data_IF_120602101559
#
_entry.id   IF_120602101559
#
_cell.length_a   1.000
_cell.length_b   1.000
_cell.length_c   1.000
_cell.angle_alpha   90.00
_cell.angle_beta   90.00
_cell.angle_gamma   90.00
#
_symmetry.space_group_name_H-M   'P 1'
#
loop_
_entity.id
_entity.type
_entity.pdbx_description
1 polymer ?
#
# COMPACT_ATOMS: atom_id res chain seq x y z
N UNK A 1 13.15 25.50 -36.95
CA UNK A 1 13.26 23.85 -36.91
C UNK A 1 12.59 23.24 -35.41
N UNK A 2 11.25 22.31 -35.58
CA UNK A 2 10.50 22.20 -34.39
C UNK A 2 11.61 21.19 -33.75
N UNK A 3 11.64 20.75 -32.55
CA UNK A 3 11.83 19.80 -31.53
C UNK A 3 10.22 19.16 -31.43
N UNK A 4 10.17 18.23 -32.84
CA UNK A 4 9.05 16.95 -32.19
C UNK A 4 10.15 15.99 -31.56
N UNK A 5 9.85 16.25 -29.65
CA UNK A 5 9.74 15.01 -28.66
C UNK A 5 8.52 14.15 -29.65
N UNK A 6 9.26 12.92 -30.76
CA UNK A 6 8.00 11.91 -30.78
C UNK A 6 7.51 11.31 -29.19
N UNK A 7 6.20 11.67 -28.66
CA UNK A 7 5.99 10.90 -27.76
C UNK A 7 6.02 8.98 -28.26
N UNK A 8 7.24 8.79 -27.34
CA UNK A 8 7.16 7.21 -27.95
C UNK A 8 5.84 7.35 -27.46
N UNK A 9 4.80 6.31 -27.83
CA UNK A 9 3.78 5.75 -27.34
C UNK A 9 4.04 4.34 -26.69
N UNK A 10 3.80 4.67 -25.14
CA UNK A 10 4.46 3.29 -24.53
C UNK A 10 3.65 1.72 -25.01
N UNK A 11 4.36 1.35 -25.69
CA UNK A 11 3.59 0.25 -26.27
C UNK A 11 2.79 -0.60 -25.27
N UNK A 12 0.98 -0.49 -25.94
CA UNK A 12 0.35 -1.71 -25.01
C UNK A 12 0.86 -2.19 -25.11
N UNK A 13 0.66 -3.14 -24.03
CA UNK A 13 1.47 -4.73 -23.52
C UNK A 13 0.50 -4.94 -22.01
N UNK A 14 -0.28 -5.86 -22.90
CA UNK A 14 -1.37 -6.13 -22.00
C UNK A 14 -0.75 -7.15 -21.12
N UNK A 15 0.14 -8.51 -21.81
CA UNK A 15 0.60 -9.46 -21.18
C UNK A 15 1.41 -8.75 -19.67
N UNK A 16 1.97 -7.58 -20.31
CA UNK A 16 2.77 -6.81 -18.47
C UNK A 16 1.63 -6.99 -17.90
N UNK A 17 0.62 -6.78 -17.72
CA UNK A 17 -0.77 -6.17 -16.38
C UNK A 17 -0.64 -7.42 -15.50
N UNK A 18 -0.07 -6.92 -14.14
CA UNK A 18 -0.26 -8.48 -13.14
C UNK A 18 -1.90 -9.30 -13.20
N UNK A 19 -1.25 -10.44 -13.02
CA UNK A 19 -2.72 -11.01 -12.90
C UNK A 19 -2.92 -10.14 -11.40
N UNK A 20 -4.90 -11.07 -10.99
CA UNK A 20 -5.69 -10.54 -9.98
C UNK A 20 -4.62 -10.36 -8.85
N UNK A 21 -4.01 -11.71 -8.04
CA UNK A 21 -3.24 -12.24 -7.07
C UNK A 21 -2.08 -11.70 -6.97
N UNK A 22 -1.66 -11.42 -7.60
CA UNK A 22 -0.46 -10.30 -8.12
C UNK A 22 -0.92 -8.59 -7.77
N UNK A 23 -1.82 -8.40 -8.43
CA UNK A 23 -2.50 -7.47 -8.71
C UNK A 23 -2.56 -6.66 -7.32
N UNK A 24 -3.63 -7.68 -6.48
CA UNK A 24 -4.10 -7.67 -4.85
C UNK A 24 -2.84 -7.14 -4.12
N UNK A 25 -1.72 -8.05 -4.35
CA UNK A 25 -0.45 -8.18 -4.11
C UNK A 25 0.73 -7.24 -4.17
N UNK A 26 0.79 -6.48 -4.71
CA UNK A 26 0.97 -5.21 -5.27
C UNK A 26 0.80 -4.14 -4.84
N UNK A 27 -0.66 -4.01 -5.01
CA UNK A 27 -1.18 -3.16 -4.44
C UNK A 27 -0.72 -3.01 -3.21
N UNK A 28 -1.62 -3.56 -2.34
CA UNK A 28 -1.42 -3.92 -0.78
C UNK A 28 0.31 -3.90 -0.40
N UNK A 29 1.51 -4.32 -1.05
CA UNK A 29 2.39 -4.39 -0.38
C UNK A 29 3.67 -3.35 -1.19
N UNK A 30 3.69 -3.32 -2.30
CA UNK A 30 4.74 -2.75 -3.05
C UNK A 30 3.47 -1.84 -4.28
N UNK A 31 2.62 -0.64 -4.12
CA UNK A 31 2.32 0.17 -4.93
C UNK A 31 3.28 1.07 -5.42
N UNK A 32 4.40 1.37 -5.53
CA UNK A 32 5.46 2.00 -5.99
C UNK A 32 5.44 1.24 -7.29
N UNK A 33 6.18 -0.06 -7.31
CA UNK A 33 6.40 -0.70 -8.34
C UNK A 33 5.44 -1.49 -9.18
N UNK A 34 3.75 -1.20 -8.92
CA UNK A 34 2.85 -1.39 -9.33
C UNK A 34 2.48 -0.20 -10.24
N UNK A 35 2.77 0.99 -10.11
CA UNK A 35 2.79 2.33 -10.62
C UNK A 35 3.52 2.06 -11.57
N UNK A 36 5.33 1.84 -11.79
CA UNK A 36 5.91 1.75 -12.59
C UNK A 36 5.70 0.54 -13.80
N UNK A 37 5.21 -0.66 -13.34
CA UNK A 37 4.68 -2.01 -13.81
C UNK A 37 3.76 -1.34 -14.95
N UNK A 38 2.53 -0.98 -14.61
CA UNK A 38 1.33 -0.55 -15.06
C UNK A 38 1.52 0.56 -16.11
N UNK A 39 2.60 1.84 -15.78
CA UNK A 39 3.29 3.03 -17.04
C UNK A 39 4.11 1.84 -17.90
N UNK A 40 4.67 1.17 -17.72
CA UNK A 40 5.23 0.27 -18.40
C UNK A 40 4.52 -1.25 -19.08
N UNK A 41 3.69 -1.07 -18.86
CA UNK A 41 2.25 -1.84 -19.65
C UNK A 41 1.40 -0.88 -21.07
N UNK A 42 1.83 0.36 -21.24
CA UNK A 42 1.22 1.69 -22.12
C UNK A 42 0.15 2.29 -20.65
N UNK A 43 -0.04 2.16 -19.60
CA UNK A 43 -1.36 2.65 -18.66
C UNK A 43 -0.84 4.17 -18.68
N UNK A 44 -1.11 5.51 -19.32
CA UNK A 44 -0.48 6.66 -19.17
C UNK A 44 -0.98 7.14 -17.91
N UNK A 45 -2.06 6.82 -17.06
CA UNK A 45 -3.01 7.37 -15.43
C UNK A 45 -2.76 6.28 -14.47
N UNK A 46 -2.29 5.59 -13.94
CA UNK A 46 -2.49 4.49 -13.12
C UNK A 46 -3.61 4.49 -12.05
N UNK A 47 -3.03 5.78 -11.52
CA UNK A 47 -3.92 6.06 -10.87
C UNK A 47 -5.44 7.06 -10.81
N UNK A 48 -5.41 7.47 -12.27
CA UNK A 48 -6.61 8.04 -12.60
C UNK A 48 -7.88 7.53 -12.42
N UNK A 49 -8.80 7.85 -12.68
CA UNK A 49 -10.56 7.67 -12.21
C UNK A 49 -10.87 6.42 -13.25
N UNK A 50 -11.70 5.94 -12.58
CA UNK A 50 -12.38 4.66 -13.61
C UNK A 50 -12.48 5.07 -14.77
N UNK A 51 -13.25 6.26 -15.13
CA UNK A 51 -13.96 7.36 -16.31
C UNK A 51 -12.16 7.36 -17.30
N UNK A 52 -11.72 7.55 -16.55
CA UNK A 52 -10.25 8.00 -17.35
C UNK A 52 -9.58 6.88 -17.64
N UNK A 53 -9.74 6.23 -17.15
CA UNK A 53 -9.28 4.31 -17.45
C UNK A 53 -10.19 3.57 -18.56
N UNK A 54 -11.35 4.12 -18.31
CA UNK A 54 -12.44 3.51 -19.74
C UNK A 54 -12.14 4.61 -20.76
N UNK A 55 -11.41 5.38 -20.58
CA UNK A 55 -11.40 6.48 -21.80
C UNK A 55 -10.34 5.62 -22.61
N UNK A 56 -8.96 5.63 -21.91
CA UNK A 56 -7.78 5.26 -22.85
C UNK A 56 -8.27 3.87 -23.17
N UNK A 57 -9.45 2.81 -22.39
CA UNK A 57 -9.73 1.84 -23.26
C UNK A 57 -10.24 1.82 -24.67
N UNK A 58 -11.16 3.53 -24.38
CA UNK A 58 -12.15 3.38 -25.65
C UNK A 58 -11.00 4.22 -26.75
N UNK A 59 -9.82 4.78 -26.63
CA UNK A 59 -8.73 5.08 -27.09
C UNK A 59 -7.59 3.78 -28.08
N UNK A 60 -7.99 2.25 -27.39
CA UNK A 60 -7.62 1.04 -27.94
C UNK A 60 -6.49 0.61 -26.97
N UNK A 61 -6.30 1.24 -25.78
CA UNK A 61 -5.52 0.86 -24.73
C UNK A 61 -6.26 -0.29 -24.04
N UNK A 62 -5.48 -1.61 -24.73
CA UNK A 62 -6.08 -2.74 -23.85
C UNK A 62 -5.66 -3.12 -22.93
N UNK A 63 -4.38 -2.42 -22.22
CA UNK A 63 -3.69 -2.69 -21.66
C UNK A 63 -4.73 -2.30 -19.67
N UNK A 64 -5.37 -0.96 -20.66
CA UNK A 64 -6.25 0.05 -19.27
C UNK A 64 -7.33 -0.76 -19.31
N UNK A 65 -7.64 -1.45 -20.61
CA UNK A 65 -9.56 -2.08 -20.33
C UNK A 65 -8.87 -3.67 -19.69
N UNK A 66 -7.97 -4.21 -19.00
CA UNK A 66 -7.28 -5.45 -18.90
C UNK A 66 -6.81 -5.48 -17.14
N UNK A 67 -6.72 -3.79 -17.08
CA UNK A 67 -6.65 -3.49 -15.50
C UNK A 67 -7.72 -3.05 -14.82
N UNK A 68 -8.67 -2.67 -15.66
CA UNK A 68 -9.85 -1.81 -14.81
C UNK A 68 -10.58 -3.28 -14.82
N UNK A 69 -10.93 -3.82 -15.64
CA UNK A 69 -11.33 -5.32 -15.11
C UNK A 69 -11.03 -6.30 -14.25
N UNK A 70 -9.96 -6.49 -14.01
CA UNK A 70 -9.25 -7.02 -13.01
C UNK A 70 -9.34 -6.27 -11.35
N UNK A 71 -9.46 -4.93 -11.78
CA UNK A 71 -9.65 -4.23 -10.16
C UNK A 71 -11.05 -4.23 -9.72
N UNK A 72 -12.28 -3.99 -11.02
CA UNK A 72 -13.63 -4.24 -10.82
C UNK A 72 -13.75 -5.85 -9.81
N UNK A 73 -13.05 -6.61 -10.85
CA UNK A 73 -13.12 -8.37 -9.90
C UNK A 73 -12.52 -8.33 -8.50
N UNK A 74 -11.52 -7.30 -8.23
CA UNK A 74 -10.94 -7.62 -7.03
C UNK A 74 -11.99 -6.72 -6.06
N UNK A 75 -12.47 -5.94 -6.21
CA UNK A 75 -13.40 -4.38 -5.33
C UNK A 75 -14.75 -5.54 -5.35
N UNK A 76 -15.55 -6.33 -6.25
CA UNK A 76 -16.98 -6.29 -6.41
C UNK A 76 -16.95 -7.43 -5.96
N UNK A 77 -15.45 -9.02 -6.26
CA UNK A 77 -15.29 -9.69 -6.16
C UNK A 77 -14.82 -10.63 -4.72
N UNK A 78 -13.78 -10.00 -5.04
CA UNK A 78 -13.06 -10.67 -3.74
C UNK A 78 -12.61 -10.01 -2.59
N UNK A 79 -12.91 -8.38 -2.44
CA UNK A 79 -13.21 -7.94 -1.43
C UNK A 79 -14.61 -8.44 -0.14
N UNK A 80 -15.54 -8.37 -1.20
CA UNK A 80 -17.12 -8.99 -0.30
C UNK A 80 -16.80 -10.55 0.29
N UNK A 81 -15.87 -11.04 -0.40
CA UNK A 81 -16.06 -13.04 -0.43
C UNK A 81 -14.57 -12.57 1.09
N UNK A 82 -13.51 -12.07 0.88
CA UNK A 82 -12.83 -12.59 2.04
C UNK A 82 -13.24 -11.49 3.40
N UNK A 83 -14.17 -10.27 3.15
CA UNK A 83 -14.92 -9.72 4.27
C UNK A 83 -15.72 -10.45 5.03
N UNK A 84 -16.48 -11.33 4.01
CA UNK A 84 -17.02 -12.55 4.29
C UNK A 84 -17.15 -13.27 5.05
N UNK A 85 -16.02 -14.49 4.14
CA UNK A 85 -14.93 -15.17 5.40
C UNK A 85 -14.04 -14.58 6.14
N UNK A 86 -13.65 -13.65 6.59
CA UNK A 86 -13.44 -13.38 7.75
C UNK A 86 -14.66 -13.10 8.87
N UNK A 87 -15.77 -12.41 8.52
CA UNK A 87 -16.41 -13.04 9.51
C UNK A 87 -17.50 -14.18 10.15
N UNK A 88 -16.90 -15.26 8.94
CA UNK A 88 -17.38 -16.54 9.22
C UNK A 88 -16.35 -16.58 10.43
N UNK A 89 -15.13 -16.45 10.22
CA UNK A 89 -13.89 -17.35 11.19
C UNK A 89 -13.76 -16.37 12.15
N UNK A 90 -14.74 -15.15 12.29
CA UNK A 90 -14.07 -15.02 13.63
C UNK A 90 -15.78 -15.04 14.87
N UNK A 91 -16.77 -15.54 13.97
CA UNK A 91 -18.08 -15.78 14.12
C UNK A 91 -17.79 -17.14 14.64
N UNK A 92 -16.84 -18.37 13.96
CA UNK A 92 -16.38 -19.23 14.43
C UNK A 92 -15.29 -19.54 15.80
N UNK A 93 -14.80 -18.26 15.73
CA UNK A 93 -13.96 -18.20 17.21
C UNK A 93 -14.91 -17.63 18.08
N UNK A 94 -16.17 -17.78 18.44
CA UNK A 94 -17.42 -17.26 19.31
C UNK A 94 -17.14 -15.96 19.51
N UNK A 95 -17.04 -14.80 18.32
CA UNK A 95 -16.86 -13.40 18.39
C UNK A 95 -18.63 -12.99 18.46
N UNK A 96 -19.25 -12.76 18.82
CA UNK A 96 -20.77 -12.08 18.59
C UNK A 96 -20.93 -11.35 17.32
N UNK A 97 -21.15 -11.56 16.53
CA UNK A 97 -21.40 -10.75 14.75
C UNK A 97 -22.92 -10.40 14.95
N UNK A 98 -23.13 -9.04 14.95
CA UNK A 98 -24.66 -8.27 14.71
C UNK A 98 -25.54 -8.72 13.64
N UNK A 99 -26.85 -9.54 13.86
CA UNK A 99 -27.75 -9.72 12.37
C UNK A 99 -27.12 -8.50 11.54
N UNK A 100 -27.44 -9.20 10.03
CA UNK A 100 -27.13 -8.53 8.72
C UNK A 100 -25.48 -7.75 8.91
N UNK A 101 -24.65 -8.06 9.21
CA UNK A 101 -22.93 -8.13 9.02
C UNK A 101 -22.69 -8.07 7.63
N UNK A 102 -23.01 -9.52 6.90
CA UNK A 102 -23.08 -9.89 5.89
C UNK A 102 -23.40 -8.68 4.74
N UNK A 103 -24.44 -8.27 4.55
CA UNK A 103 -25.05 -6.78 4.01
C UNK A 103 -24.33 -6.08 4.24
N UNK A 104 -23.65 -5.45 5.37
CA UNK A 104 -22.88 -4.23 5.60
C UNK A 104 -21.54 -4.19 4.77
N UNK A 105 -20.96 -5.95 4.88
CA UNK A 105 -19.76 -5.74 4.10
C UNK A 105 -20.09 -5.82 2.57
N UNK A 106 -21.08 -6.48 1.77
CA UNK A 106 -20.96 -5.36 0.51
C UNK A 106 -21.39 -4.53 0.12
N UNK A 107 -22.49 -3.62 1.37
CA UNK A 107 -22.48 -2.19 1.45
C UNK A 107 -21.23 -1.22 1.30
N UNK A 108 -20.60 -1.82 2.21
CA UNK A 108 -18.65 -1.76 2.28
C UNK A 108 -17.96 -1.68 0.65
N UNK A 109 -18.35 -2.31 0.34
CA UNK A 109 -17.69 -2.49 -1.43
C UNK A 109 -18.51 -2.33 -2.01
N UNK A 110 -19.26 -2.10 -2.50
CA UNK A 110 -20.33 -0.88 -3.33
C UNK A 110 -19.74 0.70 -2.61
N UNK A 111 -19.69 1.19 -1.44
CA UNK A 111 -19.12 2.52 -1.07
C UNK A 111 -17.50 2.72 -1.54
N UNK A 112 -16.82 1.66 -1.33
CA UNK A 112 -15.47 1.43 -2.36
C UNK A 112 -15.41 1.64 -4.01
N UNK A 113 -16.52 1.09 -4.30
CA UNK A 113 -16.85 1.35 -6.14
C UNK A 113 -17.05 3.02 -6.06
N UNK A 114 -18.00 3.51 -4.99
CA UNK A 114 -18.44 4.97 -5.66
C UNK A 114 -17.27 6.11 -5.45
N UNK A 115 -16.31 5.60 -4.19
CA UNK A 115 -14.82 6.11 -4.15
C UNK A 115 -14.00 6.03 -5.30
N UNK A 116 -13.79 4.59 -6.25
CA UNK A 116 -13.06 4.52 -6.93
C UNK A 116 -13.40 5.19 -8.54
N UNK A 117 -14.02 5.54 -8.50
CA UNK A 117 -15.18 6.32 -9.62
C UNK A 117 -14.50 8.20 -9.02
N UNK A 118 -14.58 8.58 -8.23
CA UNK A 118 -13.76 9.65 -7.38
C UNK A 118 -12.48 9.85 -7.46
N UNK A 119 -12.26 9.15 -6.90
CA UNK A 119 -10.16 9.17 -6.55
C UNK A 119 -9.49 8.58 -7.06
N UNK A 120 -10.07 7.54 -7.77
CA UNK A 120 -9.17 6.60 -8.76
C UNK A 120 -8.99 5.47 -8.23
N UNK A 121 -8.84 4.33 -9.09
CA UNK A 121 -9.69 2.71 -8.69
C UNK A 121 -8.73 2.15 -7.96
N UNK A 122 -7.62 2.41 -8.02
CA UNK A 122 -6.52 1.73 -6.89
C UNK A 122 -6.76 2.07 -5.74
N UNK A 123 -7.25 3.73 -5.64
CA UNK A 123 -7.41 3.81 -4.46
C UNK A 123 -9.64 3.47 -3.54
N UNK A 124 -10.03 3.48 -4.43
CA UNK A 124 -11.30 3.07 -4.39
C UNK A 124 -11.31 1.34 -4.23
N UNK A 125 -10.08 0.50 -4.00
CA UNK A 125 -9.97 -0.56 -3.95
C UNK A 125 -9.95 -1.25 -2.73
N UNK A 126 -8.51 0.08 -2.28
CA UNK A 126 -8.13 -0.30 -0.94
C UNK A 126 -9.23 0.48 -0.12
N UNK A 127 -10.04 1.38 -0.42
CA UNK A 127 -11.24 2.02 0.44
C UNK A 127 -12.05 0.62 0.80
N UNK A 128 -12.71 -0.06 -0.16
CA UNK A 128 -13.91 -0.94 -0.30
C UNK A 128 -13.33 -1.88 0.65
N UNK A 129 -11.86 -2.42 0.70
CA UNK A 129 -11.17 -3.33 1.92
C UNK A 129 -11.16 -3.02 3.33
N UNK A 130 -10.52 -1.61 3.30
CA UNK A 130 -10.45 -1.51 4.50
C UNK A 130 -11.38 -0.96 5.38
N UNK A 131 -12.59 -0.50 4.76
CA UNK A 131 -14.01 0.29 5.03
C UNK A 131 -14.43 -1.46 5.90
N UNK A 132 -14.43 -2.48 5.17
CA UNK A 132 -15.31 -3.91 5.42
C UNK A 132 -14.61 -4.55 6.41
N UNK A 133 -12.97 -4.61 6.47
CA UNK A 133 -12.62 -5.00 7.49
C UNK A 133 -12.33 -4.38 8.98
N UNK A 134 -12.58 -3.27 9.20
CA UNK A 134 -12.59 -2.08 9.88
C UNK A 134 -14.50 -2.04 10.53
N UNK A 135 -15.34 -2.64 9.44
CA UNK A 135 -16.46 -2.50 10.50
C UNK A 135 -16.60 -4.12 11.20
N UNK A 136 -16.05 -5.12 10.30
CA UNK A 136 -15.86 -6.62 11.08
C UNK A 136 -15.09 -6.20 12.08
N UNK A 137 -14.13 -6.17 12.46
CA UNK A 137 -13.06 -5.48 13.79
C UNK A 137 -13.47 -4.86 14.90
N UNK A 138 -13.76 -3.15 14.34
CA UNK A 138 -14.24 -2.24 15.19
C UNK A 138 -15.33 -2.03 15.27
N UNK A 139 -16.40 -2.77 14.79
CA UNK A 139 -17.74 -2.49 15.13
C UNK A 139 -18.38 -3.43 15.59
N UNK A 140 -18.05 -4.73 15.61
CA UNK A 140 -19.33 -5.96 16.23
C UNK A 140 -18.98 -6.00 17.77
N UNK A 141 -17.29 -5.95 17.81
CA UNK A 141 -16.77 -6.24 19.25
C UNK A 141 -17.24 -5.18 20.38
N UNK A 142 -16.99 -3.63 19.58
CA UNK A 142 -17.45 -2.88 20.37
C UNK A 142 -18.43 -2.00 20.98
N UNK A 143 -19.40 -1.79 19.24
CA UNK A 143 -20.74 -0.92 19.62
C UNK A 143 -21.87 -2.22 19.96
N UNK A 144 -21.80 -3.42 19.69
CA UNK A 144 -23.25 -4.55 19.91
C UNK A 144 -22.90 -4.36 21.32
N UNK A 145 -21.83 -4.23 22.50
CA UNK A 145 -22.18 -4.36 23.61
C UNK A 145 -22.83 -3.02 23.86
N UNK A 146 -22.21 -2.00 23.60
CA UNK A 146 -22.92 -0.36 24.04
C UNK A 146 -23.79 0.21 23.02
N UNK A 147 -24.64 -0.12 22.56
CA UNK A 147 -25.67 0.54 21.43
C UNK A 147 -26.78 -0.48 21.57
N UNK A 148 -26.65 -1.99 21.97
CA UNK A 148 -27.75 -3.19 21.49
C UNK A 148 -28.42 -3.38 20.06
N UNK A 149 -28.77 -4.36 19.54
CA UNK A 149 -29.21 -4.49 18.35
C UNK A 149 -29.93 -4.02 17.09
N UNK A 150 -30.37 -2.62 17.53
CA UNK A 150 -30.78 -1.74 16.59
C UNK A 150 -30.55 -0.92 16.12
N UNK A 151 -29.30 0.13 17.32
CA UNK A 151 -29.01 1.00 16.42
C UNK A 151 -27.26 0.46 16.31
N UNK A 152 -26.72 -0.69 16.45
CA UNK A 152 -25.42 -0.78 16.54
C UNK A 152 -24.82 -1.36 14.99
N UNK A 153 -26.37 -1.50 14.26
CA UNK A 153 -26.11 -1.51 12.73
C UNK A 153 -26.31 -0.46 12.06
N UNK A 154 -26.68 0.69 12.57
CA UNK A 154 -26.58 1.72 11.70
C UNK A 154 -25.13 2.70 12.10
N UNK A 155 -24.72 2.61 12.92
CA UNK A 155 -23.80 3.07 13.94
C UNK A 155 -22.55 2.14 13.03
N UNK A 156 -22.83 1.11 12.67
CA UNK A 156 -22.09 0.17 11.80
C UNK A 156 -21.86 1.17 10.44
N UNK A 157 -23.04 0.92 9.68
CA UNK A 157 -22.98 0.97 8.53
C UNK A 157 -22.29 3.10 8.30
N UNK A 158 -22.09 3.42 9.43
CA UNK A 158 -21.41 5.20 9.71
C UNK A 158 -20.44 4.69 9.41
N UNK A 159 -19.70 3.73 10.93
CA UNK A 159 -18.26 3.81 10.98
C UNK A 159 -17.56 3.06 9.85
N UNK A 160 -18.17 2.16 9.17
CA UNK A 160 -17.54 1.16 7.83
C UNK A 160 -17.50 2.55 6.88
N UNK A 161 -18.47 3.47 6.58
CA UNK A 161 -18.56 4.44 5.75
C UNK A 161 -17.08 5.64 6.13
N UNK A 162 -16.60 5.94 7.52
CA UNK A 162 -15.88 6.31 7.85
C UNK A 162 -14.61 5.43 7.51
N UNK A 163 -14.12 4.00 8.47
CA UNK A 163 -12.51 3.68 7.90
C UNK A 163 -12.83 3.47 6.81
N UNK A 164 -13.34 3.31 5.71
CA UNK A 164 -13.52 3.41 4.50
C UNK A 164 -13.16 4.22 3.59
N UNK A 165 -13.54 5.65 3.54
CA UNK A 165 -13.14 6.83 3.37
C UNK A 165 -11.63 6.77 3.96
N UNK A 166 -11.23 6.46 4.81
CA UNK A 166 -10.03 6.78 5.76
C UNK A 166 -8.86 5.65 4.79
N UNK A 167 -9.29 4.32 4.85
CA UNK A 167 -8.01 3.16 3.67
C UNK A 167 -8.26 3.79 2.61
N UNK A 168 -9.04 4.90 1.96
CA UNK A 168 -8.84 5.15 0.90
C UNK A 168 -7.93 6.74 0.63
N UNK A 169 -8.22 7.37 1.40
CA UNK A 169 -7.46 8.88 1.59
C UNK A 169 -5.82 8.28 2.23
N UNK A 170 -5.39 7.58 2.67
CA UNK A 170 -4.18 6.34 2.68
C UNK A 170 -3.75 6.12 1.16
N UNK A 171 -4.79 5.51 1.18
CA UNK A 171 -4.25 4.54 -0.87
C UNK A 171 -4.20 5.56 -1.80
N UNK A 172 -4.94 7.14 -1.45
CA UNK A 172 -4.83 8.26 -2.50
C UNK A 172 -3.31 9.14 -2.44
N UNK A 173 -3.11 9.05 -0.89
CA UNK A 173 -2.01 9.41 -0.31
C UNK A 173 -1.30 9.02 -0.85
N UNK A 174 -1.01 7.48 -0.72
CA UNK A 174 -0.69 6.15 -1.60
C UNK A 174 -0.34 6.40 -3.17
N UNK A 175 -1.47 6.99 -3.75
CA UNK A 175 -1.25 7.15 -5.02
C UNK A 175 -1.03 8.50 -5.84
N UNK A 176 -0.60 9.52 -4.91
CA UNK A 176 0.04 10.66 -5.51
C UNK A 176 2.06 10.29 -4.56
N UNK A 177 2.09 9.51 -4.09
CA UNK A 177 3.43 9.05 -4.10
C UNK A 177 3.89 8.02 -5.02
N UNK A 178 2.83 7.45 -5.43
CA UNK A 178 2.96 6.56 -6.99
C UNK A 178 3.27 7.13 -8.43
N UNK A 179 2.60 8.38 -8.74
CA UNK A 179 2.95 9.71 -9.23
C UNK A 179 4.01 10.60 -8.79
N UNK A 180 4.94 10.40 -8.37
CA UNK A 180 5.98 11.09 -7.73
C UNK A 180 5.76 12.27 -7.11
N UNK A 181 4.73 12.27 -7.04
CA UNK A 181 4.15 13.83 -6.21
C UNK A 181 4.22 14.12 -4.84
N UNK A 182 4.92 13.38 -3.92
CA UNK A 182 5.29 13.37 -2.65
C UNK A 182 4.10 12.96 -1.93
N UNK A 183 3.96 12.71 -0.44
CA UNK A 183 2.45 12.62 0.18
C UNK A 183 2.07 14.09 0.21
N UNK A 184 0.97 14.16 -0.13
CA UNK A 184 0.31 15.57 -0.25
C UNK A 184 -0.40 15.31 0.91
N UNK A 185 0.21 16.90 1.35
CA UNK A 185 -0.21 17.50 3.10
C UNK A 185 -1.51 17.56 3.01
N UNK A 186 -2.28 18.18 2.06
CA UNK A 186 -3.65 18.42 1.78
C UNK A 186 -4.43 17.27 1.68
N UNK A 187 -4.18 15.84 1.07
CA UNK A 187 -4.91 14.90 1.13
C UNK A 187 -4.80 13.70 2.57
N UNK A 188 -3.77 14.09 3.24
CA UNK A 188 -3.84 13.33 4.17
C UNK A 188 -4.69 14.75 5.40
N UNK A 189 -4.79 15.92 5.48
CA UNK A 189 -5.18 16.47 6.45
C UNK A 189 -6.24 16.56 5.64
N UNK A 190 -7.12 16.19 4.53
CA UNK A 190 -8.12 16.40 4.25
C UNK A 190 -9.21 14.53 4.74
N UNK A 191 -8.29 14.01 4.45
CA UNK A 191 -8.34 12.76 5.60
C UNK A 191 -8.57 12.94 7.00
N UNK A 192 -7.50 13.48 7.21
CA UNK A 192 -7.57 13.57 8.58
C UNK A 192 -9.10 14.45 9.36
N UNK A 193 -9.16 15.50 8.80
CA UNK A 193 -10.80 16.04 8.97
C UNK A 193 -11.59 15.33 8.76
N UNK A 194 -12.00 14.82 7.31
CA UNK A 194 -13.16 14.08 6.94
C UNK A 194 -13.57 12.89 8.14
N UNK A 195 -12.57 12.13 8.58
CA UNK A 195 -12.33 10.87 9.61
C UNK A 195 -12.73 11.82 11.01
N UNK A 196 -12.12 12.93 11.43
CA UNK A 196 -12.56 13.15 12.68
C UNK A 196 -14.28 14.23 12.77
N UNK A 197 -14.01 14.42 11.69
CA UNK A 197 -15.68 15.45 11.64
C UNK A 197 -16.58 14.43 11.42
N UNK A 198 -17.00 13.81 10.88
CA UNK A 198 -17.73 13.01 10.25
C UNK A 198 -18.79 11.91 11.48
N UNK A 199 -17.79 11.08 12.38
CA UNK A 199 -17.97 10.39 13.39
C UNK A 199 -18.47 11.74 14.35
N UNK A 200 -17.77 12.58 14.73
CA UNK A 200 -18.54 13.59 15.39
C UNK A 200 -19.55 14.00 15.23
N UNK A 201 -20.20 14.07 13.34
CA UNK A 201 -21.32 14.97 13.29
C UNK A 201 -23.13 14.01 13.06
N UNK A 202 -22.31 12.63 12.98
CA UNK A 202 -23.27 11.47 13.22
C UNK A 202 -23.51 11.24 14.83
N UNK A 203 -22.25 10.48 15.36
CA UNK A 203 -22.81 10.36 16.76
C UNK A 203 -23.81 11.82 17.67
N UNK A 204 -22.74 12.80 17.61
CA UNK A 204 -23.04 14.41 17.97
C UNK A 204 -24.49 14.33 17.50
N UNK A 205 -25.15 14.63 16.65
CA UNK A 205 -26.60 14.82 16.34
C UNK A 205 -27.52 13.75 17.17
N UNK A 206 -27.25 12.57 18.09
CA UNK A 206 -28.04 12.16 18.81
C UNK A 206 -28.00 12.15 20.61
N UNK A 207 -26.70 13.05 20.99
CA UNK A 207 -26.52 13.89 21.96
C UNK A 207 -25.22 12.75 22.33
N UNK A 208 -24.71 11.85 21.62
CA UNK A 208 -23.50 10.94 22.57
C UNK A 208 -22.31 11.25 21.71
N UNK A 209 -21.75 12.91 21.78
CA UNK A 209 -20.91 12.89 21.67
C UNK A 209 -19.05 12.75 21.68
N UNK A 210 -19.04 12.42 23.12
CA UNK A 210 -18.16 11.21 23.47
C UNK A 210 -17.94 10.32 22.86
N UNK A 211 -19.11 9.31 22.42
CA UNK A 211 -18.38 8.19 21.77
C UNK A 211 -18.21 8.31 20.67
N UNK A 212 -18.80 9.71 19.65
CA UNK A 212 -18.23 10.05 18.16
C UNK A 212 -16.93 10.60 18.33
N UNK A 213 -16.41 11.72 19.82
CA UNK A 213 -15.19 11.95 19.44
C UNK A 213 -14.32 10.77 19.76
N UNK A 214 -14.50 9.54 20.90
CA UNK A 214 -13.60 8.45 20.81
C UNK A 214 -13.48 7.62 19.69
N UNK A 215 -14.45 7.21 18.93
CA UNK A 215 -14.41 6.64 17.52
C UNK A 215 -13.74 7.41 16.19
N UNK A 216 -13.85 9.28 16.56
CA UNK A 216 -13.30 9.87 15.82
C UNK A 216 -11.34 9.63 15.95
N UNK A 217 -11.36 9.85 17.42
CA UNK A 217 -9.89 9.52 17.85
C UNK A 217 -8.98 8.63 17.62
N UNK A 218 -10.08 7.63 17.83
CA UNK A 218 -9.00 6.08 17.25
C UNK A 218 -9.01 5.97 16.44
N UNK A 219 -9.85 6.37 14.91
CA UNK A 219 -10.20 6.20 13.43
C UNK A 219 -8.43 6.77 13.10
N UNK A 220 -8.50 7.83 14.11
CA UNK A 220 -7.22 8.96 13.27
C UNK A 220 -6.01 8.39 13.86
N UNK A 221 -5.94 7.64 14.76
CA UNK A 221 -4.55 7.21 15.23
C UNK A 221 -4.67 5.75 14.34
N UNK A 222 -5.55 5.25 13.77
CA UNK A 222 -5.07 3.62 13.16
C UNK A 222 -5.20 4.23 11.81
N UNK A 223 -6.04 5.31 11.52
CA UNK A 223 -5.48 5.81 9.93
C UNK A 223 -4.03 6.22 9.90
N UNK A 224 -3.28 7.36 10.96
CA UNK A 224 -1.79 7.49 10.80
C UNK A 224 -1.10 6.28 10.28
N UNK A 225 -1.55 4.99 11.55
CA UNK A 225 -0.42 4.07 12.25
C UNK A 225 -0.64 3.72 10.30
N UNK A 226 -1.73 3.58 9.73
CA UNK A 226 -2.04 2.75 8.50
C UNK A 226 -0.92 3.00 7.44
N UNK A 227 -1.35 4.68 7.57
CA UNK A 227 -1.23 5.48 6.11
C UNK A 227 0.64 5.36 6.33
N UNK A 228 1.14 5.40 7.62
CA UNK A 228 3.05 5.53 7.85
C UNK A 228 3.37 4.50 8.13
N UNK A 229 2.26 3.23 8.00
CA UNK A 229 2.64 2.03 8.38
C UNK A 229 3.46 1.31 9.81
N UNK A 230 3.03 2.77 10.53
CA UNK A 230 4.12 2.58 12.02
C UNK A 230 3.80 0.94 12.44
N UNK A 231 2.58 0.17 12.40
CA UNK A 231 1.89 -1.08 13.03
C UNK A 231 3.12 -2.26 12.58
N UNK A 232 3.27 -2.19 11.17
CA UNK A 232 4.51 -3.45 10.46
C UNK A 232 5.79 -3.06 10.49
N UNK A 233 5.80 -1.49 10.97
CA UNK A 233 8.17 -1.20 11.21
C UNK A 233 8.66 -1.95 12.12
N UNK A 234 8.48 -2.16 13.22
CA UNK A 234 8.65 -3.00 14.27
C UNK A 234 8.72 -4.17 13.83
N UNK A 235 8.06 -5.18 13.35
CA UNK A 235 8.48 -6.14 12.86
C UNK A 235 9.31 -6.33 11.38
N UNK A 236 9.38 -5.02 10.29
CA UNK A 236 10.54 -5.14 9.72
C UNK A 236 11.87 -4.69 10.22
N UNK A 237 12.06 -4.06 11.04
CA UNK A 237 13.26 -3.79 11.76
C UNK A 237 13.78 -4.92 12.51
N UNK A 238 12.80 -5.84 13.33
CA UNK A 238 13.39 -6.94 13.78
C UNK A 238 14.22 -7.81 12.39
N UNK A 239 12.89 -8.30 11.61
CA UNK A 239 13.27 -8.96 10.29
C UNK A 239 14.42 -8.13 9.56
N UNK A 240 14.84 -7.24 9.30
CA UNK A 240 15.80 -6.57 9.03
C UNK A 240 17.55 -6.89 9.89
N UNK A 241 17.13 -6.42 11.09
CA UNK A 241 18.18 -6.87 12.28
C UNK A 241 18.85 -8.41 12.30
N UNK A 242 17.76 -8.76 12.18
CA UNK A 242 17.97 -10.17 12.18
C UNK A 242 18.43 -11.25 11.14
N UNK A 243 17.73 -10.12 9.79
CA UNK A 243 18.84 -10.52 8.57
C UNK A 243 20.68 -10.00 8.73
N UNK A 244 20.34 -9.05 9.12
CA UNK A 244 21.92 -8.12 9.58
C UNK A 244 22.90 -9.46 10.65
N UNK A 245 22.19 -9.11 11.34
CA UNK A 245 23.05 -10.29 12.29
C UNK A 245 23.69 -11.80 12.02
N UNK A 246 22.39 -12.60 11.21
CA UNK A 246 22.76 -13.80 10.29
C UNK A 246 23.49 -13.57 9.55
N UNK A 247 23.74 -12.31 8.65
CA UNK A 247 24.68 -12.37 7.88
C UNK A 247 26.11 -12.01 8.06
N UNK A 248 26.21 -11.38 9.18
CA UNK A 248 27.43 -11.23 10.11
C UNK A 248 27.90 -12.26 10.67
N UNK A 249 27.20 -12.68 11.35
CA UNK A 249 27.68 -13.91 12.55
C UNK A 249 28.03 -15.06 11.43
N UNK A 250 27.12 -15.44 10.45
CA UNK A 250 27.26 -16.59 10.18
C UNK A 250 27.81 -17.20 8.48
N UNK A 251 28.00 -15.01 7.63
CA UNK A 251 28.45 -15.13 6.48
C UNK A 251 27.40 -15.81 5.44
N UNK A 252 26.08 -15.74 5.75
CA UNK A 252 25.00 -16.49 5.00
C UNK A 252 24.69 -15.20 4.56
N UNK A 253 24.14 -15.50 2.97
CA UNK A 253 23.56 -14.59 2.45
C UNK A 253 22.28 -14.43 2.95
N UNK A 254 21.94 -12.83 3.57
CA UNK A 254 20.13 -12.48 4.15
C UNK A 254 19.95 -11.03 3.54
N UNK A 255 20.56 -10.62 2.67
CA UNK A 255 20.50 -9.08 1.89
C UNK A 255 19.07 -9.07 1.13
N UNK A 256 18.90 -10.21 0.10
CA UNK A 256 17.55 -10.75 -0.22
C UNK A 256 16.41 -10.91 0.83
N UNK A 257 16.27 -10.93 1.85
CA UNK A 257 15.73 -11.05 2.99
C UNK A 257 15.19 -9.32 3.63
N UNK A 258 16.17 -8.35 2.99
CA UNK A 258 15.68 -7.06 3.46
C UNK A 258 14.22 -6.80 3.01
N UNK A 259 13.32 -6.03 4.22
CA UNK A 259 12.40 -6.29 4.07
C UNK A 259 11.88 -4.97 3.01
N UNK A 260 12.78 -3.95 2.67
CA UNK A 260 13.01 -2.84 1.56
C UNK A 260 12.34 -4.18 0.41
N UNK A 261 12.95 -4.64 -0.03
CA UNK A 261 12.60 -5.53 -1.50
C UNK A 261 11.53 -5.79 -1.50
N UNK A 262 10.44 -6.37 -0.45
CA UNK A 262 8.88 -6.52 -0.39
C UNK A 262 8.13 -5.92 -0.28
N UNK A 263 8.44 -4.50 0.30
CA UNK A 263 7.71 -3.16 0.55
C UNK A 263 8.14 -2.42 0.37
N UNK A 264 7.68 -0.80 -0.31
CA UNK A 264 7.82 0.18 -1.39
C UNK A 264 6.99 1.32 -0.16
N UNK A 265 6.54 1.22 1.06
CA UNK A 265 6.04 2.59 1.69
C UNK A 265 6.71 2.56 3.45
N UNK A 266 7.77 2.42 3.69
CA UNK A 266 8.57 2.43 4.84
C UNK A 266 9.15 4.09 4.86
N UNK A 267 8.83 5.00 5.57
CA UNK A 267 8.80 5.99 5.97
C UNK A 267 10.06 6.39 7.14
N UNK A 268 10.07 5.67 7.87
CA UNK A 268 11.10 5.26 8.83
C UNK A 268 12.24 4.62 7.73
N UNK A 269 13.58 5.00 8.61
CA UNK A 269 14.87 4.07 7.80
C UNK A 269 15.09 3.07 8.85
N UNK A 270 15.50 2.14 7.83
CA UNK A 270 15.96 0.77 8.56
C UNK A 270 17.23 0.85 9.59
N UNK A 271 17.30 0.22 10.17
CA UNK A 271 18.76 0.20 11.25
C UNK A 271 19.34 -1.05 10.69
N UNK A 272 20.55 -0.38 10.70
CA UNK A 272 21.83 -1.46 9.99
C UNK A 272 21.39 -1.67 8.42
N UNK A 273 20.86 -1.38 7.81
CA UNK A 273 20.71 -1.24 6.40
C UNK A 273 21.59 -1.10 5.38
N UNK A 274 22.10 0.24 5.93
CA UNK A 274 23.56 0.40 5.09
C UNK A 274 24.25 -0.15 5.34
N UNK A 275 24.55 -0.67 7.17
CA UNK A 275 25.87 -1.53 7.34
C UNK A 275 25.71 -3.19 6.17
N UNK A 276 24.59 -3.89 6.24
CA UNK A 276 24.34 -4.75 5.80
C UNK A 276 24.62 -4.39 3.71
N UNK A 277 24.51 -3.63 3.53
CA UNK A 277 24.81 -3.08 2.10
C UNK A 277 26.50 -3.11 2.29
N UNK A 278 27.13 -2.89 3.23
CA UNK A 278 28.52 -2.62 3.30
C UNK A 278 29.09 -3.99 3.42
N UNK A 279 28.75 -4.57 3.84
CA UNK A 279 29.28 -5.97 3.88
C UNK A 279 28.68 -6.74 2.89
N UNK A 280 27.76 -7.08 2.10
CA UNK A 280 27.36 -7.22 1.22
C UNK A 280 28.30 -6.86 -0.32
N UNK A 281 28.98 -5.22 -0.55
CA UNK A 281 28.96 -4.92 -1.74
C UNK A 281 30.18 -5.52 -2.21
N UNK A 282 31.41 -6.08 -1.82
CA UNK A 282 32.34 -6.61 -1.87
C UNK A 282 31.80 -8.61 -2.86
N UNK A 283 31.02 -8.54 -2.08
CA UNK A 283 30.98 -10.32 -2.62
C UNK A 283 29.41 -10.21 -3.29
N UNK A 284 28.41 -9.27 -3.51
CA UNK A 284 27.33 -9.51 -4.06
C UNK A 284 26.68 -7.93 -4.50
N UNK A 285 27.52 -7.34 -5.69
CA UNK A 285 27.25 -6.18 -5.90
C UNK A 285 25.86 -6.16 -6.70
N UNK A 286 25.19 -7.36 -7.13
CA UNK A 286 24.28 -7.02 -8.09
C UNK A 286 22.90 -6.67 -7.30
N UNK A 287 22.99 -7.81 -6.20
CA UNK A 287 22.12 -7.94 -4.82
C UNK A 287 22.03 -6.48 -4.09
N UNK A 288 23.14 -5.80 -3.82
CA UNK A 288 23.22 -4.18 -3.40
C UNK A 288 22.60 -3.74 -4.15
N UNK A 289 22.55 -3.38 -5.68
CA UNK A 289 22.21 -2.73 -6.63
C UNK A 289 20.59 -2.97 -6.40
N UNK A 290 19.70 -4.11 -6.43
CA UNK A 290 18.94 -4.20 -6.11
C UNK A 290 18.10 -3.76 -4.94
N UNK A 291 18.46 -4.07 -4.08
CA UNK A 291 18.12 -3.38 -2.61
C UNK A 291 18.22 -1.81 -2.71
N UNK A 292 19.30 -1.01 -3.18
CA UNK A 292 19.32 0.23 -3.19
C UNK A 292 18.69 0.56 -4.10
N UNK A 293 18.33 -0.01 -5.63
CA UNK A 293 17.36 0.60 -6.54
C UNK A 293 15.79 0.44 -5.66
N UNK A 294 15.03 -0.55 -4.84
CA UNK A 294 14.25 -0.88 -3.85
C UNK A 294 14.16 0.40 -2.88
N UNK A 295 15.41 1.04 -2.50
CA UNK A 295 15.51 2.27 -1.43
C UNK A 295 14.56 3.26 -1.76
N UNK A 296 15.56 3.37 -3.61
CA UNK A 296 14.75 5.00 -4.43
C UNK A 296 13.16 4.99 -4.19
N UNK A 297 12.76 3.61 -3.82
CA UNK A 297 11.08 3.74 -3.95
C UNK A 297 10.45 4.17 -2.89
N UNK A 298 11.29 4.21 -1.94
CA UNK A 298 10.84 3.93 -0.39
C UNK A 298 11.22 5.69 -0.29
N UNK A 299 10.10 6.12 0.61
CA UNK A 299 10.38 7.71 0.82
C UNK A 299 11.39 7.52 1.84
N UNK A 300 11.36 6.92 3.29
CA UNK A 300 12.37 6.96 4.26
C UNK A 300 13.47 6.63 3.91
N UNK A 301 13.84 5.72 3.08
CA UNK A 301 14.94 4.80 2.52
C UNK A 301 15.70 5.35 1.45
N UNK A 302 15.17 6.27 0.58
CA UNK A 302 15.65 7.11 -0.73
C UNK A 302 16.87 8.09 -0.42
N UNK A 303 16.73 8.04 0.78
CA UNK A 303 18.44 9.05 1.41
C UNK A 303 18.93 8.31 1.91
N UNK A 304 18.97 7.04 2.19
CA UNK A 304 20.07 6.47 2.38
C UNK A 304 20.94 6.47 1.16
N UNK A 305 22.29 6.96 1.47
CA UNK A 305 22.78 8.01 0.84
C UNK A 305 23.26 6.86 -0.49
N UNK A 306 22.53 7.23 -1.61
CA UNK A 306 23.25 6.35 -3.24
C UNK A 306 24.48 6.86 -3.48
N UNK A 307 25.11 7.85 -3.02
CA UNK A 307 26.49 8.22 -3.28
C UNK A 307 28.03 7.39 -2.42
N UNK A 308 27.06 6.78 -1.48
CA UNK A 308 27.98 5.82 -1.07
C UNK A 308 27.96 4.36 -0.97
N UNK A 309 26.64 4.43 -1.69
CA UNK A 309 26.59 2.78 -1.86
C UNK A 309 27.49 3.18 -3.61
N UNK A 310 27.27 3.94 -4.36
CA UNK A 310 28.02 4.09 -5.98
C UNK A 310 29.75 3.63 -5.30
N UNK A 311 29.58 4.39 -4.28
CA UNK A 311 31.06 4.68 -3.42
C UNK A 311 31.88 3.21 -3.19
N UNK A 312 31.34 2.46 -2.60
CA UNK A 312 31.21 0.70 -2.31
C UNK A 312 31.54 0.16 -3.15
N UNK A 313 30.91 0.33 -4.16
CA UNK A 313 30.51 -0.62 -5.27
C UNK A 313 32.07 -0.05 -6.34
N UNK A 314 32.28 1.15 -6.47
CA UNK A 314 33.18 1.46 -7.12
C UNK A 314 34.77 1.20 -6.71
N UNK A 315 34.81 0.95 -5.07
CA UNK A 315 35.58 0.45 -4.28
C UNK A 315 35.85 -1.34 -4.23
N UNK A 316 34.91 -2.27 -4.73
CA UNK A 316 34.87 -2.96 -4.69
C UNK A 316 34.90 -3.71 -6.13
N UNK A 317 34.84 -2.99 -7.36
CA UNK A 317 35.21 -2.99 -8.71
C UNK A 317 36.93 -2.85 -8.60
N UNK A 318 37.52 -1.85 -8.12
CA UNK A 318 38.52 -1.58 -8.18
C UNK A 318 39.75 -2.67 -7.55
N UNK A 319 39.08 -3.14 -6.23
CA UNK A 319 40.23 -4.68 -5.96
C UNK A 319 39.53 -5.59 -6.58
N UNK A 320 38.87 -5.70 -7.15
CA UNK A 320 38.56 -7.45 -8.04
C UNK A 320 39.22 -7.10 -9.55
N UNK A 321 39.62 -6.06 -10.08
CA UNK A 321 40.59 -5.50 -11.28
C UNK A 321 41.54 -5.62 -10.84
N UNK A 322 42.24 -5.16 -9.36
CA UNK A 322 43.44 -5.21 -9.13
C UNK A 322 44.05 -6.82 -8.37
N UNK A 323 42.70 -7.69 -8.28
CA UNK A 323 43.31 -8.91 -7.93
C UNK A 323 43.17 -9.57 -9.32
N UNK A 324 42.42 -9.42 -10.46
CA UNK A 324 42.77 -9.96 -11.72
C UNK A 324 44.49 -9.88 -12.35
N UNK A 325 44.68 -8.16 -11.92
CA UNK A 325 45.98 -8.05 -12.62
C UNK A 325 47.46 -8.78 -11.91
N UNK A 326 47.25 -9.15 -10.75
CA UNK A 326 47.71 -9.62 -9.91
C UNK A 326 48.01 -11.56 -10.03
N UNK A 327 46.84 -11.76 -10.82
CA UNK A 327 46.63 -13.51 -11.12
C UNK A 327 47.48 -13.54 -12.47
N UNK A 328 46.94 -12.33 -13.09
CA UNK A 328 47.74 -12.29 -14.45
C UNK A 328 48.79 -12.43 -15.12
N UNK A 329 49.76 -12.24 -13.69
CA UNK A 329 51.10 -11.79 -13.99
C UNK A 329 52.01 -12.92 -13.06
N UNK A 330 51.32 -13.83 -13.60
CA UNK A 330 51.61 -15.41 -13.00
C UNK A 330 51.66 -16.23 -13.99
#
# INVERSE_FOLDING_TARGET
>A
MGTEHSHEVAQDAPGRVPGPLALLWLLLWRPVDLHYRLHGAGIRTPGGRIGQLWRQQGEGNRAAGLYVRRMLLLLLGVSPVLTFALGLGLHALGIPLAAGWGMTAVLCSAMGLFLALTTGLAAGMLMGMLASLAMLVGLHVVVAESFGPRMGGLAGAIMGGCLGLVGGMCAGSIGGLARGQGLSVNRVQVGAIVLSLVPMLVWGSGGAWHVGGAVAASSLVMYLGAAFRLFVYPVEVLLQTVAFAVERWTGRPTLRWSPVLHHNLGYLRYPFLRAHLALAARTRPKEVLDVANACLKSPGNSMLGWPWVLAALAQAEAATEARKRAEGER
#
